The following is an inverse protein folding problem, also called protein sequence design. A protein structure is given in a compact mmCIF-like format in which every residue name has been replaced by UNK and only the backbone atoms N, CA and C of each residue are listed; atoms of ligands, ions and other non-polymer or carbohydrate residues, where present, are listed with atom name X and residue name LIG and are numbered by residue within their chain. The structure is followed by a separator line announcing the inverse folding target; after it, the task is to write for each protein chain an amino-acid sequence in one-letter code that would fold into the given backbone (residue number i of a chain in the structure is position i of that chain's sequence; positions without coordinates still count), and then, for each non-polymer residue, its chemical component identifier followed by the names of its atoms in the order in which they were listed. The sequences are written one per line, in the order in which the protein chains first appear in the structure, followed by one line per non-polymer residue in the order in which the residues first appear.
data_IF_553915483887
#
_entry.id   IF_553915483887
#
_cell.length_a   1.000
_cell.length_b   1.000
_cell.length_c   1.000
_cell.angle_alpha   90.00
_cell.angle_beta   90.00
_cell.angle_gamma   90.00
#
_symmetry.space_group_name_H-M   'P 1'
#
loop_
_entity.id
_entity.type
_entity.pdbx_description
1 polymer ?
#
# COMPACT_ATOMS: atom_id res chain seq x y z
N UNK A 1 -26.52 -51.43 48.83
CA UNK A 1 -25.98 -52.26 48.52
C UNK A 1 -26.60 -52.31 47.11
N UNK A 2 -26.08 -53.13 46.07
CA UNK A 2 -26.04 -53.03 44.88
C UNK A 2 -27.34 -53.16 44.01
N UNK A 3 -27.52 -52.69 42.66
CA UNK A 3 -27.45 -53.07 41.77
C UNK A 3 -27.28 -52.58 40.63
N UNK A 4 -26.41 -52.78 39.75
CA UNK A 4 -25.83 -52.25 38.32
C UNK A 4 -26.99 -52.63 37.68
N UNK A 5 -27.09 -51.49 36.20
CA UNK A 5 -28.08 -52.08 35.47
C UNK A 5 -27.05 -51.39 33.77
N UNK A 6 -26.74 -52.25 32.97
CA UNK A 6 -25.99 -51.79 31.91
C UNK A 6 -27.07 -51.38 30.96
N UNK A 7 -26.43 -50.11 30.07
CA UNK A 7 -26.95 -49.36 29.10
C UNK A 7 -25.49 -49.00 28.34
N UNK A 8 -26.11 -49.34 26.80
CA UNK A 8 -25.10 -49.16 25.59
C UNK A 8 -23.98 -47.97 25.39
N UNK A 9 -22.85 -48.26 25.44
CA UNK A 9 -22.11 -46.98 24.77
C UNK A 9 -21.47 -47.23 23.14
N UNK A 10 -22.17 -46.76 22.47
CA UNK A 10 -21.49 -46.87 20.81
C UNK A 10 -20.37 -46.00 21.14
N UNK A 11 -19.48 -46.64 20.36
CA UNK A 11 -18.18 -45.92 20.10
C UNK A 11 -18.01 -44.61 19.65
N UNK A 12 -17.63 -43.81 20.37
CA UNK A 12 -17.59 -42.34 20.03
C UNK A 12 -16.58 -42.24 18.58
N UNK A 13 -16.99 -41.28 17.77
CA UNK A 13 -16.02 -41.07 17.10
C UNK A 13 -14.67 -39.91 17.20
N UNK A 14 -14.05 -40.51 16.77
CA UNK A 14 -12.69 -39.28 16.98
C UNK A 14 -12.79 -38.67 15.81
N UNK A 15 -13.33 -37.45 15.77
CA UNK A 15 -12.95 -36.03 15.23
C UNK A 15 -11.76 -36.11 14.75
N UNK A 16 -10.96 -36.54 13.70
CA UNK A 16 -9.87 -36.02 12.97
C UNK A 16 -9.63 -34.84 12.53
N UNK A 17 -9.27 -33.93 13.64
CA UNK A 17 -9.02 -32.85 13.69
C UNK A 17 -7.24 -32.31 12.75
N UNK A 18 -7.77 -32.73 11.18
CA UNK A 18 -6.67 -32.55 10.59
C UNK A 18 -6.08 -30.99 10.28
N UNK A 19 -5.18 -31.23 10.35
CA UNK A 19 -4.53 -28.96 10.31
C UNK A 19 -3.99 -29.02 9.00
N UNK A 20 -3.68 -28.28 8.91
CA UNK A 20 -3.16 -27.34 7.39
C UNK A 20 -1.66 -27.15 7.58
N UNK A 21 -0.49 -26.97 6.94
CA UNK A 21 0.62 -26.90 7.10
C UNK A 21 1.40 -26.57 5.92
N UNK A 22 2.21 -25.17 5.82
CA UNK A 22 2.61 -24.83 4.54
C UNK A 22 4.12 -25.14 4.50
N UNK A 23 4.54 -25.42 3.48
CA UNK A 23 5.60 -26.00 2.76
C UNK A 23 6.75 -25.39 2.45
N UNK A 24 8.08 -25.21 2.73
CA UNK A 24 9.59 -24.59 2.29
C UNK A 24 10.58 -25.32 1.56
N UNK A 25 10.51 -25.72 0.58
CA UNK A 25 11.66 -25.82 -0.46
C UNK A 25 11.96 -25.55 -1.18
N UNK A 26 13.31 -24.81 -2.35
CA UNK A 26 14.04 -24.34 -3.39
C UNK A 26 14.29 -25.57 -4.05
N UNK A 27 13.18 -25.20 -5.13
CA UNK A 27 13.87 -25.73 -6.15
C UNK A 27 13.22 -24.87 -7.55
N UNK A 28 14.46 -24.55 -8.60
CA UNK A 28 14.34 -23.49 -9.62
C UNK A 28 13.65 -23.48 -10.60
N UNK A 29 12.20 -22.55 -10.81
CA UNK A 29 11.45 -22.32 -12.03
C UNK A 29 10.29 -22.13 -11.60
N UNK A 30 9.65 -21.33 -11.61
CA UNK A 30 7.78 -20.72 -12.26
C UNK A 30 6.83 -21.07 -11.38
N UNK A 31 6.05 -20.04 -10.40
CA UNK A 31 4.88 -20.09 -10.22
C UNK A 31 3.98 -20.47 -9.56
N UNK A 32 3.12 -19.90 -9.18
CA UNK A 32 2.10 -19.75 -7.73
C UNK A 32 0.86 -20.23 -8.00
N UNK A 33 0.27 -20.76 -6.90
CA UNK A 33 -1.19 -20.25 -6.02
C UNK A 33 -1.50 -20.83 -4.80
N UNK A 34 -2.98 -20.30 -4.45
CA UNK A 34 -3.40 -20.12 -3.23
C UNK A 34 -4.88 -20.92 -2.93
N UNK A 35 -5.54 -21.11 -1.91
CA UNK A 35 -5.64 -22.44 -1.59
C UNK A 35 -7.50 -22.15 -2.31
N UNK A 36 -7.78 -23.71 -1.58
CA UNK A 36 -9.42 -24.14 -1.51
C UNK A 36 -9.59 -25.57 -0.57
N UNK A 37 -10.68 -25.68 0.21
CA UNK A 37 -11.55 -26.47 0.17
C UNK A 37 -12.35 -26.83 0.05
N UNK A 38 -13.24 -27.78 -1.05
CA UNK A 38 -14.25 -28.17 -1.31
C UNK A 38 -14.42 -29.77 -1.28
N UNK A 39 -15.58 -30.17 -0.57
CA UNK A 39 -15.87 -31.35 -0.15
C UNK A 39 -16.50 -32.26 -1.44
N UNK A 40 -15.89 -33.69 -2.15
CA UNK A 40 -17.03 -34.11 -3.14
C UNK A 40 -15.98 -34.89 -4.01
N UNK A 41 -16.11 -36.30 -3.66
CA UNK A 41 -15.76 -37.40 -4.90
C UNK A 41 -14.70 -37.14 -6.18
N UNK A 42 -13.75 -37.49 -6.37
CA UNK A 42 -13.30 -37.69 -8.10
C UNK A 42 -12.07 -37.84 -8.19
N UNK A 43 -11.48 -38.76 -8.67
CA UNK A 43 -10.50 -39.68 -8.79
C UNK A 43 -9.12 -38.70 -9.25
N UNK A 44 -7.94 -39.09 -9.90
CA UNK A 44 -7.13 -39.69 -9.72
C UNK A 44 -5.65 -39.14 -10.78
N UNK A 45 -4.47 -39.30 -9.69
CA UNK A 45 -3.24 -39.26 -11.08
C UNK A 45 -2.22 -40.21 -10.77
N UNK A 46 -1.92 -40.97 -11.94
CA UNK A 46 -0.41 -42.12 -12.16
C UNK A 46 0.58 -41.52 -11.93
N UNK A 47 1.68 -42.81 -11.63
CA UNK A 47 3.06 -42.81 -11.55
C UNK A 47 3.65 -42.59 -12.90
N UNK A 48 4.24 -41.92 -12.76
CA UNK A 48 5.56 -41.80 -14.14
C UNK A 48 7.14 -42.23 -13.29
N UNK A 49 7.90 -42.88 -14.08
CA UNK A 49 8.54 -43.56 -12.92
C UNK A 49 10.26 -42.82 -13.15
N UNK A 50 11.10 -43.31 -12.69
CA UNK A 50 12.54 -43.01 -12.18
C UNK A 50 13.62 -42.68 -13.49
N UNK A 51 14.33 -41.34 -12.97
CA UNK A 51 15.43 -40.63 -13.23
C UNK A 51 14.69 -39.59 -14.67
N UNK A 52 15.51 -38.36 -14.28
CA UNK A 52 15.66 -36.97 -14.67
C UNK A 52 14.02 -36.38 -14.75
N UNK A 53 14.53 -35.33 -13.77
CA UNK A 53 13.39 -33.92 -14.41
C UNK A 53 13.18 -33.47 -15.47
N UNK A 54 12.33 -33.47 -16.67
CA UNK A 54 12.08 -32.96 -17.97
C UNK A 54 11.13 -31.41 -17.27
N UNK A 55 11.07 -30.45 -17.29
CA UNK A 55 9.89 -29.67 -17.63
C UNK A 55 9.57 -29.60 -18.70
N UNK A 56 8.04 -30.09 -19.28
CA UNK A 56 7.16 -29.52 -20.42
C UNK A 56 6.15 -28.80 -19.21
N UNK A 57 6.10 -27.26 -20.05
CA UNK A 57 4.82 -26.69 -19.92
C UNK A 57 3.87 -27.28 -20.45
N UNK A 58 3.17 -27.58 -19.48
CA UNK A 58 1.27 -27.89 -19.30
C UNK A 58 0.94 -26.83 -18.54
N UNK A 59 0.07 -26.18 -19.00
CA UNK A 59 -0.76 -25.45 -18.53
C UNK A 59 -2.00 -26.53 -17.01
N UNK A 60 -1.17 -26.00 -16.20
CA UNK A 60 -2.05 -26.71 -14.95
C UNK A 60 -3.31 -25.77 -14.94
N UNK A 61 -4.56 -26.84 -14.68
CA UNK A 61 -5.69 -26.04 -14.09
C UNK A 61 -6.00 -26.01 -12.69
N UNK A 62 -6.51 -25.20 -12.17
CA UNK A 62 -6.79 -24.78 -10.67
C UNK A 62 -7.33 -25.51 -9.71
N UNK A 63 -6.64 -26.68 -9.35
CA UNK A 63 -6.68 -27.90 -8.89
C UNK A 63 -5.69 -28.22 -7.44
N UNK A 64 -5.92 -27.79 -6.17
CA UNK A 64 -5.05 -27.39 -5.19
C UNK A 64 -3.90 -29.03 -4.92
N UNK A 65 -3.25 -29.26 -4.97
CA UNK A 65 -2.71 -30.22 -4.89
C UNK A 65 -2.20 -30.36 -2.96
N UNK A 66 -3.04 -31.04 -2.33
CA UNK A 66 -2.78 -31.03 -0.91
C UNK A 66 -2.00 -32.20 -0.36
N UNK A 67 -0.95 -32.57 -0.04
CA UNK A 67 -0.46 -33.85 0.73
C UNK A 67 0.06 -34.22 1.56
N UNK A 68 -0.75 -35.17 2.19
CA UNK A 68 -0.72 -36.12 3.57
C UNK A 68 0.32 -36.22 3.85
N UNK A 69 0.84 -35.84 4.84
CA UNK A 69 2.49 -36.13 5.80
C UNK A 69 1.78 -36.03 7.42
N UNK A 70 2.79 -36.84 8.32
CA UNK A 70 2.56 -37.07 9.40
C UNK A 70 3.82 -36.11 9.81
N UNK A 71 3.49 -35.22 11.11
CA UNK A 71 4.38 -34.17 11.77
C UNK A 71 5.60 -34.87 12.66
N UNK A 72 6.77 -34.90 12.40
CA UNK A 72 7.65 -36.10 13.24
C UNK A 72 8.31 -34.93 14.57
N UNK A 73 8.42 -33.77 14.32
CA UNK A 73 8.74 -32.26 15.02
C UNK A 73 8.44 -31.21 14.84
N UNK A 74 8.16 -30.15 16.07
CA UNK A 74 8.15 -28.94 15.56
C UNK A 74 9.42 -28.42 16.14
N UNK A 75 10.30 -28.05 15.56
CA UNK A 75 11.22 -26.95 15.96
C UNK A 75 11.52 -25.17 15.10
N UNK A 76 11.69 -24.67 16.57
CA UNK A 76 11.76 -23.29 15.99
C UNK A 76 13.34 -22.73 15.05
N UNK A 77 13.31 -22.05 13.91
CA UNK A 77 14.06 -22.30 12.84
C UNK A 77 14.60 -20.28 13.10
N UNK A 78 15.88 -19.94 12.89
CA UNK A 78 16.45 -18.95 12.85
C UNK A 78 16.18 -18.53 11.31
N UNK A 79 15.28 -17.42 10.98
CA UNK A 79 15.07 -17.10 9.26
C UNK A 79 16.66 -17.03 8.96
N UNK A 80 16.84 -16.77 7.39
CA UNK A 80 18.01 -16.76 6.62
C UNK A 80 18.21 -14.82 6.99
N UNK A 81 17.25 -13.74 7.24
CA UNK A 81 17.61 -13.50 7.48
C UNK A 81 17.93 -12.50 8.62
N UNK A 82 19.29 -11.95 9.06
CA UNK A 82 19.72 -11.51 10.25
C UNK A 82 18.31 -10.37 10.76
N UNK A 83 18.00 -10.82 12.05
CA UNK A 83 16.32 -10.06 13.07
C UNK A 83 15.16 -10.15 12.46
N UNK A 84 15.17 -11.53 11.58
CA UNK A 84 13.53 -11.75 11.07
C UNK A 84 13.13 -12.74 12.56
N UNK A 85 11.66 -12.66 13.15
CA UNK A 85 11.47 -13.52 14.44
C UNK A 85 11.63 -14.85 14.60
N UNK A 86 11.97 -15.79 15.14
CA UNK A 86 11.64 -16.97 15.55
C UNK A 86 10.55 -17.28 15.01
N UNK A 87 10.77 -18.37 13.77
CA UNK A 87 9.49 -18.97 12.80
C UNK A 87 9.22 -20.36 13.57
N UNK A 88 8.53 -20.66 13.79
CA UNK A 88 8.07 -22.34 13.95
C UNK A 88 7.54 -23.32 13.00
N UNK A 89 8.66 -24.33 12.62
CA UNK A 89 8.60 -25.17 11.69
C UNK A 89 8.04 -26.42 12.14
N UNK A 90 7.32 -27.03 11.18
CA UNK A 90 7.36 -28.30 11.37
C UNK A 90 7.99 -29.52 10.48
N UNK A 91 8.84 -30.10 10.94
CA UNK A 91 9.11 -31.39 9.80
C UNK A 91 8.22 -32.72 9.82
N UNK A 92 7.81 -32.58 8.43
CA UNK A 92 7.26 -33.44 8.40
C UNK A 92 7.39 -34.90 7.38
N UNK A 93 7.18 -35.60 7.38
CA UNK A 93 7.08 -36.85 6.56
C UNK A 93 5.87 -37.25 5.32
N UNK A 94 6.27 -37.05 4.46
CA UNK A 94 5.29 -36.95 3.06
C UNK A 94 4.48 -38.05 2.99
N UNK A 95 3.75 -38.79 2.84
CA UNK A 95 2.58 -39.84 2.04
C UNK A 95 4.05 -40.87 1.14
N UNK A 96 4.82 -39.97 0.45
CA UNK A 96 5.65 -40.76 -0.56
C UNK A 96 7.15 -41.22 0.34
N UNK A 97 7.31 -40.82 2.18
CA UNK A 97 8.25 -41.32 3.02
C UNK A 97 9.97 -40.02 2.44
N UNK A 98 9.52 -38.44 1.76
CA UNK A 98 10.15 -37.71 1.56
C UNK A 98 9.79 -36.83 3.06
N UNK A 99 10.85 -35.93 3.53
CA UNK A 99 11.44 -35.34 4.80
C UNK A 99 11.46 -34.10 4.34
N UNK A 100 10.32 -32.95 5.06
CA UNK A 100 10.65 -31.35 4.66
C UNK A 100 10.05 -30.83 5.51
N UNK A 101 10.69 -29.69 5.64
CA UNK A 101 10.30 -28.73 6.68
C UNK A 101 9.20 -27.89 5.69
N UNK A 102 7.78 -27.50 7.19
CA UNK A 102 7.15 -26.93 6.93
C UNK A 102 6.78 -25.69 7.49
N UNK A 103 6.13 -24.60 7.36
CA UNK A 103 5.88 -23.47 8.42
C UNK A 103 4.62 -23.55 8.84
N UNK A 104 4.34 -22.89 9.95
CA UNK A 104 3.06 -23.17 10.55
C UNK A 104 2.56 -21.73 10.71
N UNK A 105 1.27 -22.18 9.84
CA UNK A 105 1.06 -20.16 10.04
C UNK A 105 0.83 -19.90 11.31
N UNK A 106 0.97 -18.79 12.01
CA UNK A 106 0.63 -17.78 13.17
C UNK A 106 -0.51 -17.89 13.30
N UNK A 107 -1.61 -17.96 14.81
CA UNK A 107 -2.85 -18.20 15.14
C UNK A 107 -3.80 -19.15 14.96
N UNK A 108 -3.81 -20.25 16.22
CA UNK A 108 -4.93 -21.39 15.96
C UNK A 108 -4.09 -22.50 16.47
N UNK A 109 -2.83 -22.57 14.93
CA UNK A 109 -2.45 -23.85 15.14
C UNK A 109 -0.98 -23.83 15.84
N UNK A 110 -1.14 -24.94 16.86
CA UNK A 110 -0.12 -25.66 17.65
C UNK A 110 0.20 -26.95 17.69
N UNK A 111 0.40 -27.64 16.42
CA UNK A 111 0.85 -29.28 16.03
C UNK A 111 1.44 -29.65 17.03
N UNK A 112 1.03 -30.96 17.32
CA UNK A 112 1.71 -31.78 18.91
C UNK A 112 2.89 -32.39 17.69
N UNK A 113 3.76 -33.89 18.22
CA UNK A 113 4.33 -34.76 17.92
C UNK A 113 2.95 -35.34 17.08
N UNK A 114 3.53 -36.25 15.55
CA UNK A 114 2.88 -36.99 15.25
C UNK A 114 1.33 -37.18 14.67
N UNK A 115 0.82 -36.07 14.62
CA UNK A 115 -0.75 -35.70 13.94
C UNK A 115 -0.35 -35.91 12.27
N UNK A 116 -1.62 -36.24 11.76
CA UNK A 116 -1.76 -36.33 10.55
C UNK A 116 -1.78 -35.01 10.06
N UNK A 117 -1.18 -34.12 9.15
CA UNK A 117 -1.03 -32.77 8.60
C UNK A 117 -1.33 -32.72 7.19
N UNK A 118 -1.90 -31.70 6.60
CA UNK A 118 -2.67 -31.66 5.49
C UNK A 118 -1.27 -30.85 4.82
N UNK A 119 -0.38 -31.16 3.98
CA UNK A 119 1.01 -29.67 3.50
C UNK A 119 0.36 -29.20 2.08
N UNK A 120 0.45 -28.14 2.11
CA UNK A 120 0.01 -27.21 0.78
C UNK A 120 1.55 -26.64 0.16
N UNK A 121 1.76 -26.95 -1.05
CA UNK A 121 2.81 -26.11 -1.67
C UNK A 121 2.10 -24.99 -2.05
N UNK A 122 3.16 -23.98 -1.46
CA UNK A 122 2.70 -22.71 -1.99
C UNK A 122 3.84 -21.61 -1.22
N UNK A 123 3.86 -20.37 -1.82
CA UNK A 123 4.74 -19.16 -0.85
C UNK A 123 3.91 -18.57 0.23
N UNK A 124 4.75 -18.67 1.54
CA UNK A 124 3.70 -17.89 2.51
C UNK A 124 3.86 -16.63 2.31
N UNK A 125 2.63 -16.27 2.98
CA UNK A 125 2.21 -14.57 2.67
C UNK A 125 3.52 -13.78 3.48
N UNK A 126 3.83 -12.70 2.50
CA UNK A 126 4.91 -11.99 3.41
C UNK A 126 4.03 -11.50 4.42
N UNK A 127 5.06 -11.81 5.60
CA UNK A 127 5.04 -11.34 6.97
C UNK A 127 6.13 -10.34 6.86
N UNK A 128 5.61 -9.01 6.84
CA UNK A 128 6.76 -7.79 7.15
C UNK A 128 7.37 -8.25 8.84
N UNK A 129 8.77 -8.06 7.99
CA UNK A 129 9.45 -7.57 9.30
C UNK A 129 8.86 -6.41 10.01
N UNK A 130 9.61 -6.68 11.34
CA UNK A 130 9.20 -5.62 12.56
C UNK A 130 10.24 -4.46 12.23
N UNK A 131 9.04 -3.30 11.83
CA UNK A 131 9.64 -1.94 11.73
C UNK A 131 9.81 -0.81 12.64
N UNK A 132 10.51 -0.08 12.75
CA UNK A 132 10.04 0.77 13.67
C UNK A 132 9.45 2.22 13.33
N UNK A 133 9.50 2.05 12.12
CA UNK A 133 8.93 3.63 10.99
C UNK A 133 7.46 3.57 11.92
N UNK A 134 6.51 2.59 12.39
CA UNK A 134 4.89 2.58 12.92
C UNK A 134 5.31 3.82 14.15
N UNK A 135 5.75 3.38 15.30
CA UNK A 135 6.09 3.84 16.26
C UNK A 135 6.73 5.57 16.24
N UNK A 136 7.51 5.48 15.35
CA UNK A 136 8.33 6.64 15.07
C UNK A 136 7.50 7.77 14.71
N UNK A 137 6.64 7.75 13.75
CA UNK A 137 5.24 8.48 13.00
C UNK A 137 4.45 8.84 14.12
N UNK A 138 4.11 8.20 14.79
CA UNK A 138 3.48 8.31 15.98
C UNK A 138 3.95 9.12 16.58
N UNK A 139 4.82 9.28 17.34
CA UNK A 139 5.70 10.25 18.10
C UNK A 139 5.89 11.63 17.75
N UNK A 140 5.80 11.39 15.83
CA UNK A 140 5.95 12.60 15.11
C UNK A 140 4.72 13.47 15.13
N UNK A 141 3.83 12.58 15.25
CA UNK A 141 2.37 13.37 15.08
C UNK A 141 1.80 13.89 16.41
N UNK A 142 2.05 12.83 17.54
CA UNK A 142 2.18 13.55 18.59
C UNK A 142 2.87 14.58 19.08
N UNK A 143 4.12 14.73 18.72
CA UNK A 143 5.16 16.04 18.50
C UNK A 143 4.34 17.46 18.44
N UNK A 144 4.02 16.99 16.52
CA UNK A 144 3.58 17.86 15.95
C UNK A 144 2.15 18.47 16.31
N UNK A 145 1.16 17.38 16.80
CA UNK A 145 0.00 18.15 17.43
C UNK A 145 -0.13 18.79 18.73
N UNK A 146 0.62 18.39 19.70
CA UNK A 146 0.66 18.91 20.86
C UNK A 146 1.67 20.40 20.41
N UNK A 147 2.89 20.34 19.91
CA UNK A 147 3.70 21.30 19.51
C UNK A 147 2.97 22.92 18.56
N UNK A 148 2.07 22.09 18.06
CA UNK A 148 1.05 23.40 17.24
C UNK A 148 -0.10 23.93 18.12
N UNK A 149 -0.36 23.10 18.98
CA UNK A 149 -1.41 23.80 20.09
C UNK A 149 -0.66 24.66 21.07
N UNK A 150 0.78 24.20 21.34
CA UNK A 150 1.41 25.22 21.94
C UNK A 150 2.32 26.32 21.40
N UNK A 151 1.84 26.02 19.90
CA UNK A 151 2.24 27.19 19.15
C UNK A 151 0.96 28.56 19.24
N UNK A 152 -0.14 27.92 19.13
CA UNK A 152 -1.36 28.79 18.61
C UNK A 152 -1.76 29.54 20.24
N UNK A 153 -0.96 29.15 21.66
CA UNK A 153 -1.41 29.17 22.82
C UNK A 153 0.00 30.45 23.34
N UNK A 154 0.31 30.89 24.29
CA UNK A 154 1.37 31.21 24.86
C UNK A 154 2.31 30.59 25.60
N UNK A 155 2.35 29.62 25.04
CA UNK A 155 3.15 28.74 25.54
C UNK A 155 4.88 28.80 25.33
N UNK A 156 5.77 28.65 26.13
CA UNK A 156 7.36 28.61 25.72
C UNK A 156 7.60 27.08 25.03
N UNK A 157 8.26 27.52 23.92
CA UNK A 157 8.70 25.97 23.20
C UNK A 157 7.98 25.69 22.32
N UNK A 158 6.74 25.92 22.11
CA UNK A 158 5.88 25.35 21.18
C UNK A 158 6.06 25.39 19.81
N UNK A 159 6.82 26.47 19.27
CA UNK A 159 7.35 26.69 17.64
C UNK A 159 8.46 25.44 17.08
N UNK A 160 9.22 25.19 18.45
CA UNK A 160 10.60 24.27 18.33
C UNK A 160 9.95 22.70 18.41
N UNK A 161 9.40 22.65 19.88
CA UNK A 161 8.59 20.85 19.23
C UNK A 161 7.80 21.22 18.27
N UNK A 162 6.82 21.95 17.58
CA UNK A 162 6.22 21.67 16.09
C UNK A 162 7.03 21.43 15.05
N UNK A 163 8.11 22.34 15.15
CA UNK A 163 9.30 21.89 14.12
C UNK A 163 9.69 20.87 14.06
N UNK A 164 10.14 20.19 15.37
CA UNK A 164 10.80 19.08 15.24
C UNK A 164 10.14 17.63 15.12
N UNK A 165 8.83 18.01 15.48
CA UNK A 165 7.65 16.64 14.85
C UNK A 165 7.58 17.10 13.39
N UNK A 166 7.53 17.93 13.40
CA UNK A 166 7.24 17.77 11.56
C UNK A 166 8.52 17.25 11.03
N UNK A 167 9.98 17.94 11.16
CA UNK A 167 11.50 17.27 10.61
C UNK A 167 11.21 16.03 10.90
N UNK A 168 10.89 15.26 12.15
CA UNK A 168 10.68 13.82 12.32
C UNK A 168 9.49 12.91 11.70
N UNK A 169 8.55 13.42 11.46
CA UNK A 169 7.60 13.28 10.66
C UNK A 169 8.15 12.98 8.98
N UNK A 170 8.31 13.70 8.35
CA UNK A 170 9.11 13.72 7.08
C UNK A 170 10.27 12.58 6.68
N UNK A 171 11.48 12.65 8.22
CA UNK A 171 12.32 12.17 8.51
C UNK A 171 11.57 10.54 8.62
N UNK A 172 10.58 10.04 8.91
CA UNK A 172 10.14 8.76 9.24
C UNK A 172 9.34 8.67 7.85
N UNK A 173 8.67 9.66 7.37
CA UNK A 173 8.13 9.09 5.72
C UNK A 173 9.24 8.52 4.48
N UNK A 174 10.32 9.43 4.44
CA UNK A 174 11.51 9.31 3.87
C UNK A 174 12.23 7.79 3.91
N UNK A 175 12.28 7.56 4.80
CA UNK A 175 13.18 6.43 5.44
C UNK A 175 12.37 5.01 5.69
N UNK A 176 10.97 5.37 5.49
CA UNK A 176 10.22 4.19 5.32
C UNK A 176 9.75 3.62 4.22
N UNK A 177 9.17 5.10 2.87
CA UNK A 177 9.40 4.76 1.54
C UNK A 177 10.58 4.21 1.07
N UNK A 178 11.92 4.34 1.59
CA UNK A 178 13.21 3.54 1.09
C UNK A 178 13.33 2.30 1.53
N UNK A 179 12.83 1.75 2.43
CA UNK A 179 12.58 0.24 2.76
C UNK A 179 11.51 -0.02 2.13
N UNK A 180 10.27 0.46 2.12
CA UNK A 180 9.17 -0.27 0.84
C UNK A 180 9.89 -0.29 -0.40
N UNK A 181 10.84 0.52 -0.62
CA UNK A 181 11.49 0.60 -2.27
C UNK A 181 12.41 -0.88 -2.20
N UNK A 182 13.12 -1.23 -1.33
CA UNK A 182 14.44 -2.17 -1.02
C UNK A 182 13.34 -3.36 -1.15
N UNK A 183 12.37 -3.42 -0.07
CA UNK A 183 11.87 -4.89 0.47
C UNK A 183 11.11 -5.01 -1.19
N UNK A 184 10.36 -4.34 -2.41
CA UNK A 184 10.12 -4.74 -3.47
C UNK A 184 10.75 -4.71 -4.81
N UNK A 185 12.01 -3.83 -4.71
CA UNK A 185 12.74 -3.72 -6.00
C UNK A 185 14.20 -4.75 -5.91
N UNK A 186 14.93 -4.82 -4.50
CA UNK A 186 16.12 -5.25 -4.29
C UNK A 186 15.88 -6.55 -3.69
N UNK A 187 14.48 -7.09 -2.64
CA UNK A 187 14.78 -8.53 -1.92
C UNK A 187 13.44 -9.32 -2.91
N UNK A 188 12.41 -8.15 -3.62
CA UNK A 188 11.53 -8.88 -4.36
C UNK A 188 10.34 -9.62 -4.03
N UNK A 189 9.60 -8.70 -3.22
CA UNK A 189 8.82 -9.05 -1.83
C UNK A 189 7.49 -9.21 -2.68
N UNK A 190 7.61 -8.12 -3.36
CA UNK A 190 5.96 -7.77 -4.30
C UNK A 190 5.90 -8.56 -5.21
N UNK A 191 5.12 -9.85 -5.20
CA UNK A 191 4.38 -10.80 -5.89
C UNK A 191 3.23 -10.02 -6.24
N UNK A 192 2.25 -10.83 -7.36
CA UNK A 192 1.36 -10.02 -7.86
C UNK A 192 -0.05 -9.91 -7.12
N UNK A 193 0.16 -11.00 -6.14
CA UNK A 193 -0.84 -11.16 -5.14
C UNK A 193 -1.03 -9.65 -4.03
N UNK A 194 0.59 -9.54 -3.31
CA UNK A 194 0.75 -8.78 -2.83
C UNK A 194 0.59 -7.06 -3.52
N UNK A 195 0.88 -6.99 -5.10
CA UNK A 195 0.78 -5.81 -5.35
C UNK A 195 -0.69 -5.44 -5.70
N UNK A 196 -1.86 -6.01 -5.66
CA UNK A 196 -3.18 -5.65 -5.34
C UNK A 196 -3.33 -4.79 -4.25
N UNK A 197 -2.84 -5.38 -3.18
CA UNK A 197 -2.86 -4.39 -2.07
C UNK A 197 -2.63 -2.70 -2.05
N UNK A 198 -1.59 -2.64 -2.57
CA UNK A 198 -0.58 -0.87 -2.72
C UNK A 198 -1.51 -0.55 -3.78
N UNK A 199 -2.75 -1.16 -4.94
CA UNK A 199 -3.00 -0.81 -5.63
C UNK A 199 -4.74 -0.46 -5.43
N UNK A 200 -5.26 -1.74 -4.45
CA UNK A 200 -6.71 -0.86 -3.93
C UNK A 200 -6.05 -0.16 -2.68
N UNK A 201 -4.80 0.00 -2.03
CA UNK A 201 -4.82 1.16 -1.09
C UNK A 201 -4.63 2.38 -1.61
N UNK A 202 -4.21 2.40 -2.56
CA UNK A 202 -4.26 4.10 -3.56
C UNK A 202 -5.48 4.12 -3.71
N UNK A 203 -6.18 3.29 -4.32
CA UNK A 203 -7.55 4.07 -4.76
C UNK A 203 -8.40 4.31 -3.38
N UNK A 204 -8.35 3.75 -2.56
CA UNK A 204 -9.02 4.14 -1.25
C UNK A 204 -8.37 5.50 -0.83
N UNK A 205 -6.88 5.44 -0.79
CA UNK A 205 -6.72 6.97 -0.26
C UNK A 205 -7.65 7.61 -1.25
N UNK A 206 -6.92 7.77 -2.56
CA UNK A 206 -7.44 8.38 -3.16
C UNK A 206 -9.09 8.98 -3.31
N UNK A 207 -9.78 7.98 -2.85
CA UNK A 207 -11.28 8.34 -2.36
C UNK A 207 -11.38 9.18 -1.21
N UNK A 208 -10.66 8.83 0.15
CA UNK A 208 -10.96 9.30 1.34
C UNK A 208 -10.27 11.13 0.42
N UNK A 209 -9.40 11.42 -0.02
CA UNK A 209 -8.77 12.59 -0.24
C UNK A 209 -9.92 13.49 -1.38
N UNK A 210 -10.67 12.75 -2.15
CA UNK A 210 -11.68 13.28 -2.94
C UNK A 210 -12.44 13.68 -1.58
N UNK A 211 -13.09 12.98 -1.24
CA UNK A 211 -14.10 13.71 -0.07
C UNK A 211 -13.35 14.59 1.12
N UNK A 212 -12.55 14.33 1.28
CA UNK A 212 -11.46 15.76 1.95
C UNK A 212 -12.16 17.20 1.49
N UNK A 213 -11.73 17.02 0.30
CA UNK A 213 -11.53 17.65 -1.25
C UNK A 213 -12.94 18.52 -1.04
N UNK A 214 -14.07 17.37 -0.77
CA UNK A 214 -15.29 17.39 -1.21
C UNK A 214 -16.45 18.85 -0.04
N UNK A 215 -15.34 18.85 1.16
CA UNK A 215 -16.33 19.22 2.39
C UNK A 215 -15.76 20.82 1.90
N UNK A 216 -14.76 20.84 1.31
CA UNK A 216 -14.49 22.80 1.34
C UNK A 216 -15.40 22.98 -0.39
N UNK A 217 -15.38 22.16 -1.06
CA UNK A 217 -16.47 22.25 -1.95
C UNK A 217 -17.88 22.79 -1.84
N UNK A 218 -18.29 22.14 -0.64
CA UNK A 218 -19.19 22.02 -0.18
C UNK A 218 -19.50 23.35 0.91
N UNK A 219 -18.88 23.69 1.80
CA UNK A 219 -18.04 25.08 2.11
C UNK A 219 -18.32 26.30 1.22
N UNK A 220 -17.91 26.11 0.49
CA UNK A 220 -17.86 27.02 -0.54
C UNK A 220 -19.42 27.47 -1.69
N UNK A 221 -19.61 26.44 -1.61
CA UNK A 221 -21.30 26.19 -2.20
C UNK A 221 -22.11 26.66 -1.25
N UNK A 222 -22.23 26.32 -0.18
CA UNK A 222 -23.26 26.43 0.99
C UNK A 222 -23.09 28.42 1.41
N UNK A 223 -22.04 28.79 1.12
CA UNK A 223 -21.99 30.06 1.49
C UNK A 223 -21.96 30.81 0.46
N UNK A 224 -21.76 30.51 -1.00
CA UNK A 224 -22.22 31.38 -2.08
C UNK A 224 -23.74 31.50 -2.46
N UNK A 225 -24.62 30.07 -2.40
CA UNK A 225 -25.63 29.88 -2.80
C UNK A 225 -26.87 30.29 -1.93
N UNK A 226 -26.15 30.41 -0.85
CA UNK A 226 -27.49 31.54 0.47
C UNK A 226 -26.20 32.31 1.27
N UNK A 227 -25.70 33.44 0.78
CA UNK A 227 -24.95 34.52 1.09
C UNK A 227 -25.71 35.18 2.32
N UNK A 228 -25.25 35.09 3.77
CA UNK A 228 -25.67 35.80 4.98
C UNK A 228 -26.00 37.54 4.92
N UNK A 229 -26.78 37.57 5.50
CA UNK A 229 -27.05 38.76 5.69
C UNK A 229 -25.76 40.43 6.13
N UNK A 230 -25.09 39.23 7.00
CA UNK A 230 -23.48 40.10 7.38
C UNK A 230 -22.40 40.13 6.17
N UNK A 231 -22.46 39.16 5.18
CA UNK A 231 -21.79 39.71 3.67
C UNK A 231 -23.26 40.35 2.54
N UNK A 232 -23.63 41.12 3.27
CA UNK A 232 -24.64 42.02 2.53
C UNK A 232 -25.39 41.43 1.32
N UNK A 233 -26.12 39.61 2.00
CA UNK A 233 -26.47 39.03 1.20
C UNK A 233 -26.38 38.85 -0.86
N UNK A 234 -24.95 38.99 -1.25
CA UNK A 234 -24.65 39.03 -2.37
C UNK A 234 -23.33 37.96 -2.08
N UNK A 235 -22.98 37.26 -3.56
CA UNK A 235 -21.87 36.54 -3.58
C UNK A 235 -21.10 36.91 -4.90
N UNK A 236 -20.31 37.42 -5.16
CA UNK A 236 -18.95 38.00 -3.80
C UNK A 236 -19.47 38.96 -3.00
N UNK A 237 -18.86 38.93 -1.41
CA UNK A 237 -19.05 39.86 -0.73
C UNK A 237 -18.59 41.35 -0.67
N UNK A 238 -19.68 42.56 -0.68
CA UNK A 238 -19.23 43.91 -1.28
C UNK A 238 -18.11 44.07 -0.67
N UNK A 239 -17.12 44.71 -1.42
CA UNK A 239 -15.69 45.31 -1.10
C UNK A 239 -14.79 44.32 -1.37
N UNK A 240 -14.52 43.01 -1.82
CA UNK A 240 -13.85 41.77 -1.84
C UNK A 240 -13.47 42.19 -3.37
N UNK A 241 -11.77 42.35 -3.70
CA UNK A 241 -11.29 42.56 -5.05
C UNK A 241 -11.66 40.70 -5.34
N UNK A 242 -12.03 40.40 -6.53
CA UNK A 242 -11.95 39.04 -7.19
C UNK A 242 -11.20 38.78 -8.23
N UNK A 243 -10.33 37.62 -7.97
CA UNK A 243 -9.48 37.44 -9.63
C UNK A 243 -9.81 37.33 -10.74
N UNK A 244 -9.80 37.93 -11.47
CA UNK A 244 -10.49 37.29 -13.00
C UNK A 244 -9.80 36.03 -13.72
N UNK A 245 -10.91 35.28 -13.69
CA UNK A 245 -10.58 33.87 -13.89
C UNK A 245 -9.74 33.76 -15.22
N UNK A 246 -9.56 34.77 -16.56
CA UNK A 246 -9.04 34.84 -17.24
C UNK A 246 -7.70 34.94 -17.64
N UNK A 247 -6.86 35.43 -16.24
CA UNK A 247 -5.70 36.00 -16.00
C UNK A 247 -5.12 34.54 -15.66
N UNK A 248 -4.39 34.44 -14.72
CA UNK A 248 -3.34 33.26 -14.03
C UNK A 248 -4.25 32.30 -14.32
N UNK A 249 -5.49 32.18 -13.31
CA UNK A 249 -6.13 31.16 -13.63
C UNK A 249 -6.45 30.30 -14.74
N UNK A 250 -6.85 30.93 -16.22
CA UNK A 250 -6.71 30.92 -17.09
C UNK A 250 -5.62 30.06 -17.99
N UNK A 251 -4.53 30.71 -17.47
CA UNK A 251 -3.04 30.32 -17.68
C UNK A 251 -2.90 28.74 -17.32
N UNK A 252 -3.27 28.74 -16.12
CA UNK A 252 -2.86 27.44 -14.95
C UNK A 252 -3.71 26.22 -15.63
N UNK A 253 -4.76 26.84 -15.86
CA UNK A 253 -5.69 25.69 -16.52
C UNK A 253 -5.44 24.42 -17.72
N UNK A 254 -4.85 24.95 -18.52
CA UNK A 254 -4.30 23.37 -19.97
C UNK A 254 -3.16 23.45 -19.06
N UNK A 255 -2.20 23.95 -18.34
CA UNK A 255 -0.80 23.82 -18.10
C UNK A 255 -0.97 22.21 -17.38
N UNK A 256 -1.70 21.75 -16.41
CA UNK A 256 -2.47 20.56 -15.25
C UNK A 256 -2.73 20.12 -16.19
N UNK A 257 -3.43 19.88 -17.07
CA UNK A 257 -4.05 18.67 -17.97
C UNK A 257 -2.86 18.09 -19.27
N UNK A 258 -1.84 19.26 -19.47
CA UNK A 258 -0.98 18.99 -20.57
C UNK A 258 0.07 18.35 -19.96
N UNK A 259 0.41 18.08 -18.33
CA UNK A 259 1.10 17.53 -17.50
C UNK A 259 0.38 16.31 -17.11
N UNK A 260 -0.86 15.95 -17.47
CA UNK A 260 -1.56 14.84 -17.77
C UNK A 260 -1.13 13.74 -18.62
N UNK A 261 -0.94 14.73 -19.58
CA UNK A 261 -0.81 13.76 -21.08
C UNK A 261 0.61 13.30 -21.24
N UNK A 262 1.32 14.32 -20.61
CA UNK A 262 2.54 14.04 -20.67
C UNK A 262 3.19 12.95 -19.44
N UNK A 263 2.48 12.57 -18.79
CA UNK A 263 2.75 11.38 -17.46
C UNK A 263 2.08 10.02 -18.49
N UNK A 264 0.76 10.66 -19.03
CA UNK A 264 0.34 9.24 -19.85
C UNK A 264 1.25 8.95 -20.89
N UNK A 265 2.09 10.06 -21.86
CA UNK A 265 3.36 9.38 -22.48
C UNK A 265 4.11 8.61 -21.56
N UNK A 266 4.54 8.92 -20.85
CA UNK A 266 5.70 8.27 -19.80
C UNK A 266 5.19 7.27 -19.70
N UNK A 267 3.80 6.60 -19.43
CA UNK A 267 3.58 5.27 -19.08
C UNK A 267 3.24 4.52 -19.96
N UNK A 268 2.57 4.92 -21.38
CA UNK A 268 3.30 4.21 -22.58
C UNK A 268 4.46 3.87 -22.93
N UNK A 269 5.80 4.51 -22.60
CA UNK A 269 6.85 4.55 -22.64
C UNK A 269 7.24 3.30 -22.20
N UNK A 270 6.89 3.11 -20.71
CA UNK A 270 7.52 2.52 -19.79
C UNK A 270 7.27 0.83 -20.42
N UNK A 271 5.85 0.93 -20.63
CA UNK A 271 4.80 -0.19 -21.18
C UNK A 271 5.95 -0.85 -22.29
N UNK A 272 6.42 0.30 -23.65
CA UNK A 272 7.15 -0.18 -24.62
C UNK A 272 8.27 -0.27 -24.36
N UNK A 273 8.82 0.15 -22.97
CA UNK A 273 10.34 -0.46 -22.52
C UNK A 273 11.47 0.48 -23.50
N UNK A 274 10.99 1.84 -23.53
CA UNK A 274 11.51 2.82 -24.54
C UNK A 274 12.11 3.87 -23.11
N UNK A 275 12.79 3.31 -21.90
CA UNK A 275 13.05 3.75 -20.88
C UNK A 275 14.01 5.82 -20.82
N UNK A 276 14.61 5.86 -22.10
CA UNK A 276 15.14 6.86 -22.21
C UNK A 276 14.08 7.93 -22.53
N UNK A 277 13.08 7.52 -23.24
CA UNK A 277 11.64 8.72 -23.49
C UNK A 277 10.95 8.60 -22.52
N UNK A 278 10.56 7.45 -21.90
CA UNK A 278 9.76 7.66 -20.24
C UNK A 278 10.61 8.63 -19.28
N UNK A 279 11.61 8.20 -18.97
CA UNK A 279 12.98 9.37 -18.33
C UNK A 279 12.77 11.27 -18.95
N UNK A 280 12.43 11.51 -20.16
CA UNK A 280 11.96 12.58 -21.05
C UNK A 280 10.69 13.10 -20.68
N UNK A 281 9.76 12.62 -21.22
CA UNK A 281 8.51 12.39 -20.31
C UNK A 281 8.07 12.46 -19.59
N UNK A 282 8.92 12.01 -18.49
CA UNK A 282 8.83 12.80 -16.80
C UNK A 282 9.33 13.68 -16.48
N UNK A 283 10.27 14.02 -16.73
CA UNK A 283 11.11 15.51 -16.49
C UNK A 283 10.12 16.38 -17.25
N UNK A 284 9.64 16.34 -18.58
CA UNK A 284 8.06 17.07 -18.89
C UNK A 284 7.23 17.80 -18.45
N UNK A 285 6.07 16.31 -17.51
CA UNK A 285 5.74 16.68 -16.78
C UNK A 285 5.50 17.27 -15.47
N UNK A 286 7.18 17.15 -14.67
CA UNK A 286 7.64 17.61 -13.43
C UNK A 286 7.81 18.61 -14.08
N UNK A 287 8.26 19.42 -15.27
CA UNK A 287 8.83 21.14 -15.41
C UNK A 287 7.59 21.62 -15.35
N UNK A 288 6.04 21.07 -15.91
CA UNK A 288 5.17 21.89 -16.00
C UNK A 288 3.97 21.80 -14.92
N UNK A 289 4.68 20.64 -13.92
CA UNK A 289 3.86 21.12 -12.83
C UNK A 289 4.68 22.02 -11.59
N UNK A 290 6.16 21.85 -11.82
CA UNK A 290 7.28 23.22 -11.14
C UNK A 290 6.07 24.11 -11.86
N UNK A 291 6.41 24.72 -12.87
CA UNK A 291 5.99 25.93 -13.32
C UNK A 291 3.68 26.49 -13.29
N UNK A 292 3.49 24.81 -12.80
CA UNK A 292 2.27 25.84 -12.21
C UNK A 292 1.85 26.08 -10.98
N UNK A 293 3.13 25.31 -10.21
CA UNK A 293 2.99 25.53 -8.49
C UNK A 293 3.28 27.35 -8.55
N UNK A 294 4.10 27.59 -9.56
CA UNK A 294 4.52 28.97 -9.77
C UNK A 294 3.72 29.75 -10.01
N UNK A 295 3.08 29.39 -10.91
CA UNK A 295 1.95 30.46 -10.74
C UNK A 295 1.55 30.89 -10.11
N UNK A 296 0.55 29.67 -9.26
CA UNK A 296 -0.25 29.72 -8.33
C UNK A 296 0.29 30.74 -7.24
N UNK A 297 1.72 30.79 -7.17
CA UNK A 297 2.44 31.18 -5.69
C UNK A 297 2.48 32.72 -6.36
N UNK A 298 3.00 33.32 -7.22
CA UNK A 298 2.32 34.57 -8.04
C UNK A 298 0.41 35.02 -8.29
N UNK A 299 -0.08 34.19 -8.11
CA UNK A 299 -1.39 34.29 -7.37
C UNK A 299 -1.99 34.35 -6.26
N UNK A 300 -1.38 33.93 -5.83
CA UNK A 300 -1.55 34.42 -3.75
C UNK A 300 -0.60 35.67 -3.34
N UNK A 301 0.37 35.67 -4.21
CA UNK A 301 0.98 37.26 -3.63
C UNK A 301 0.41 38.10 -4.22
N UNK A 302 -0.29 38.34 -5.41
CA UNK A 302 -0.93 39.52 -6.08
C UNK A 302 -2.09 39.16 -6.06
N UNK A 303 -2.98 38.09 -4.99
CA UNK A 303 -4.24 38.56 -4.42
C UNK A 303 -4.44 39.66 -3.88
N UNK A 304 -5.67 40.38 -4.58
CA UNK A 304 -6.41 41.18 -3.47
C UNK A 304 -7.40 40.88 -1.80
N UNK A 305 -7.83 39.72 -1.75
CA UNK A 305 -8.03 38.86 -0.64
C UNK A 305 -7.16 38.34 0.05
N UNK A 306 -7.09 37.93 1.79
CA UNK A 306 -6.16 37.32 2.13
C UNK A 306 -7.61 36.44 2.90
N UNK A 307 -6.20 34.91 3.55
CA UNK A 307 -7.56 34.17 4.49
C UNK A 307 -8.52 34.69 5.66
N UNK A 308 -7.99 35.95 5.99
CA UNK A 308 -9.21 36.25 7.03
C UNK A 308 -10.22 37.52 6.38
N UNK A 309 -10.41 37.67 5.29
CA UNK A 309 -11.29 38.43 4.40
C UNK A 309 -12.11 37.48 4.40
N UNK A 310 -13.30 37.58 5.40
CA UNK A 310 -14.53 37.25 5.24
C UNK A 310 -14.66 35.46 4.69
N UNK A 311 -15.35 35.25 4.74
CA UNK A 311 -15.66 33.43 4.56
C UNK A 311 -15.39 32.87 2.92
N UNK A 312 -15.56 34.57 2.05
CA UNK A 312 -14.51 34.64 0.61
C UNK A 312 -13.15 34.21 0.49
N UNK A 313 -12.66 34.62 1.13
CA UNK A 313 -11.19 34.49 1.47
C UNK A 313 -10.85 33.23 2.39
N UNK A 314 -11.42 32.79 3.32
CA UNK A 314 -11.26 31.72 4.10
C UNK A 314 -11.37 30.55 3.23
N UNK A 315 -12.82 30.11 2.42
CA UNK A 315 -12.96 29.02 1.44
C UNK A 315 -12.26 29.05 0.35
N UNK A 316 -11.58 30.19 -0.27
CA UNK A 316 -10.81 30.39 -1.28
C UNK A 316 -9.85 29.78 -1.18
N UNK A 317 -8.43 30.61 -0.12
CA UNK A 317 -7.43 29.91 0.04
C UNK A 317 -7.33 28.33 0.99
N UNK A 318 -8.28 28.15 1.45
CA UNK A 318 -8.31 26.60 2.25
C UNK A 318 -8.58 25.45 0.45
N UNK A 319 -9.48 25.68 -0.03
CA UNK A 319 -9.44 24.92 -1.24
C UNK A 319 -8.89 25.23 -2.13
N UNK A 320 -8.13 26.05 -2.66
CA UNK A 320 -7.02 26.11 -3.26
C UNK A 320 -5.52 25.66 -3.09
N UNK A 321 -5.88 26.00 -1.38
CA UNK A 321 -4.57 25.78 -0.55
C UNK A 321 -3.96 24.25 -0.36
N UNK A 322 -5.05 23.69 -0.32
CA UNK A 322 -4.92 22.11 -0.31
C UNK A 322 -4.70 21.44 -1.16
N UNK A 323 -5.39 21.72 -2.64
CA UNK A 323 -4.83 21.59 -3.67
C UNK A 323 -3.39 21.65 -4.25
N UNK A 324 -3.01 22.68 -4.18
CA UNK A 324 -1.64 22.99 -4.13
C UNK A 324 -0.29 22.46 -4.03
N UNK A 325 -1.18 21.63 -2.31
CA UNK A 325 -0.08 21.07 -1.19
C UNK A 325 -0.41 19.55 -1.93
N UNK A 326 -1.28 19.09 -2.84
CA UNK A 326 -1.66 18.04 -3.17
C UNK A 326 -0.47 17.70 -4.83
N UNK A 327 -0.58 19.37 -5.11
CA UNK A 327 -0.17 19.73 -6.45
C UNK A 327 1.99 18.99 -6.04
N UNK A 328 2.24 19.35 -4.64
CA UNK A 328 3.68 19.29 -4.49
C UNK A 328 3.82 18.07 -4.18
N UNK A 329 2.84 17.53 -3.08
CA UNK A 329 3.01 16.13 -3.08
C UNK A 329 2.92 15.14 -4.36
N UNK A 330 2.59 15.69 -5.44
CA UNK A 330 2.19 14.62 -6.57
C UNK A 330 3.40 14.64 -7.32
N UNK A 331 3.78 15.78 -7.43
CA UNK A 331 5.45 16.48 -7.99
C UNK A 331 6.56 15.45 -7.32
N UNK A 332 6.54 15.65 -5.85
CA UNK A 332 7.83 14.93 -5.52
C UNK A 332 7.71 13.57 -5.66
N UNK A 333 6.65 12.72 -5.96
CA UNK A 333 6.34 11.72 -6.17
C UNK A 333 6.68 11.42 -6.97
N UNK A 334 6.55 12.49 -8.61
CA UNK A 334 6.48 12.13 -9.85
C UNK A 334 8.50 12.58 -10.05
N UNK A 335 8.82 13.04 -9.32
CA UNK A 335 10.43 13.64 -9.19
C UNK A 335 11.29 11.69 -8.67
N UNK A 336 10.55 11.55 -7.44
CA UNK A 336 10.84 10.00 -7.17
C UNK A 336 10.80 9.09 -8.13
N UNK A 337 9.73 8.72 -9.01
CA UNK A 337 9.15 7.67 -9.85
C UNK A 337 10.29 8.20 -11.31
N UNK A 338 10.47 9.25 -11.81
CA UNK A 338 11.86 9.73 -12.38
C UNK A 338 13.01 9.35 -12.12
N UNK A 339 13.56 9.32 -10.94
CA UNK A 339 15.17 9.14 -10.42
C UNK A 339 14.95 7.38 -10.35
N UNK A 340 13.88 6.66 -10.27
CA UNK A 340 13.75 5.31 -10.28
C UNK A 340 14.06 4.67 -11.42
N UNK A 341 13.33 5.45 -12.37
CA UNK A 341 12.98 5.17 -14.21
C UNK A 341 14.43 5.37 -14.75
N UNK A 342 14.85 6.41 -14.19
CA UNK A 342 16.34 6.60 -14.95
C UNK A 342 17.77 5.85 -14.23
N UNK A 343 17.11 4.81 -12.81
CA UNK A 343 17.68 3.86 -12.57
C UNK A 343 17.35 2.50 -13.09
N UNK A 344 16.69 2.82 -13.80
CA UNK A 344 16.27 1.19 -14.63
C UNK A 344 15.36 0.47 -13.02
N UNK A 345 14.70 1.03 -12.45
CA UNK A 345 14.09 -0.02 -11.10
C UNK A 345 12.65 -0.32 -11.58
N UNK A 346 12.33 0.54 -12.61
CA UNK A 346 10.75 -0.23 -12.96
C UNK A 346 11.03 -1.26 -14.41
N UNK A 347 10.33 -1.64 -14.12
CA UNK A 347 9.50 -2.95 -15.40
C UNK A 347 8.57 -3.12 -16.06
N UNK A 348 8.24 -3.47 -17.44
CA UNK A 348 7.30 -3.67 -18.22
C UNK A 348 6.14 -3.99 -17.29
N UNK A 349 6.29 -4.72 -16.73
CA UNK A 349 5.34 -5.79 -15.54
C UNK A 349 5.02 -5.27 -14.13
N UNK A 350 6.19 -4.50 -13.83
CA UNK A 350 6.39 -4.39 -12.40
C UNK A 350 6.62 -2.52 -12.32
N UNK A 351 5.68 -1.84 -12.00
CA UNK A 351 5.76 -0.21 -11.53
C UNK A 351 4.84 -0.18 -11.00
N UNK A 352 4.25 -0.42 -9.95
CA UNK A 352 3.33 0.22 -8.95
C UNK A 352 3.48 1.29 -8.53
N UNK A 353 4.31 1.80 -8.29
CA UNK A 353 4.61 2.88 -7.44
C UNK A 353 4.61 4.11 -8.63
N UNK A 354 5.17 3.89 -9.52
CA UNK A 354 4.10 4.79 -10.59
C UNK A 354 2.81 4.80 -11.20
N UNK A 355 2.28 4.18 -11.12
CA UNK A 355 1.00 3.90 -11.14
C UNK A 355 -0.22 4.65 -9.94
N UNK A 356 0.23 4.42 -8.93
CA UNK A 356 -0.05 5.16 -7.69
C UNK A 356 0.50 6.74 -7.81
N UNK A 357 1.34 6.95 -8.42
CA UNK A 357 1.79 8.28 -8.24
C UNK A 357 1.42 9.09 -10.11
N UNK A 358 0.76 7.93 -11.18
CA UNK A 358 -0.10 8.78 -11.95
C UNK A 358 -1.56 8.69 -11.76
N UNK A 359 -2.08 8.12 -11.08
CA UNK A 359 -3.69 8.04 -10.15
C UNK A 359 -3.63 9.31 -9.65
N UNK A 360 -2.76 9.81 -8.64
CA UNK A 360 -2.74 10.76 -7.48
C UNK A 360 -2.57 11.74 -8.47
#
# INVERSE_FOLDING_TARGET
MAKEARTEQSPLATKKVSQVIDHDSYIAGTQDLCLCYQGGTGQAFSLCGYDRLSLKDTKTPIQCPQKQGVCLRVPTRTPKKPNSALRKIAKVRLSNRQHIFAHIPGEGHNPQEHPIVLVRGGRVKDSPDPSPWPISGSLGALATTVGGVMYMHPFQGGATLLNLGLIFILYTMFVWWRDVLRESTLEGHHTKAVQLGPRYGSILFIVSEVMFLFAFFWASSHSSLAPTVEIGGIWPPKGIGVLDPWEIPFLNTPILPSSGAAVTWAHHDILAGKEKRAVYALVATVSLALVSTGFQGMEYYQAPPTISDSIYGSTFFLATGFHGFHVIIGTLFLIICGIRQYLGQMTKEHHVGFEAAAWY
#
